data_IF_379373308824
#
_entry.id   IF_379373308824
#
_cell.length_a   1.000
_cell.length_b   1.000
_cell.length_c   1.000
_cell.angle_alpha   90.00
_cell.angle_beta   90.00
_cell.angle_gamma   90.00
#
_symmetry.space_group_name_H-M   'P 1'
#
loop_
_entity.id
_entity.type
_entity.pdbx_description
1 polymer ?
#
# COMPACT_ATOMS: atom_id res chain seq x y z
N UNK A 1 -28.48 -64.64 -47.07
CA UNK A 1 -27.18 -65.12 -47.70
C UNK A 1 -27.33 -63.05 -47.78
N UNK A 2 -26.16 -62.67 -47.51
CA UNK A 2 -24.73 -62.27 -47.97
C UNK A 2 -23.97 -61.30 -47.00
N UNK A 3 -23.06 -62.17 -46.50
CA UNK A 3 -21.79 -61.09 -46.32
C UNK A 3 -21.09 -60.39 -47.17
N UNK A 4 -20.79 -59.06 -46.40
CA UNK A 4 -19.74 -58.15 -46.66
C UNK A 4 -20.00 -57.02 -45.87
N UNK A 5 -18.57 -56.94 -44.82
CA UNK A 5 -17.54 -56.30 -44.84
C UNK A 5 -17.59 -54.53 -44.61
N UNK A 6 -17.29 -54.14 -43.36
CA UNK A 6 -16.30 -52.82 -43.44
C UNK A 6 -15.36 -52.91 -42.11
N UNK A 7 -13.97 -52.86 -42.61
CA UNK A 7 -13.42 -52.00 -41.47
C UNK A 7 -13.40 -50.23 -41.24
N UNK A 8 -13.72 -50.08 -39.92
CA UNK A 8 -13.67 -48.75 -39.81
C UNK A 8 -13.17 -48.58 -38.04
N UNK A 9 -12.27 -49.01 -37.53
CA UNK A 9 -11.70 -47.98 -36.27
C UNK A 9 -11.77 -46.39 -36.88
N UNK A 10 -12.73 -46.04 -36.30
CA UNK A 10 -13.11 -44.22 -35.93
C UNK A 10 -13.12 -43.68 -34.96
N UNK A 11 -12.77 -43.14 -34.34
CA UNK A 11 -13.19 -41.98 -33.36
C UNK A 11 -14.39 -42.13 -32.44
N UNK A 12 -14.21 -42.34 -31.18
CA UNK A 12 -14.74 -41.78 -29.84
C UNK A 12 -14.25 -42.01 -28.11
N UNK A 13 -13.48 -41.51 -28.15
CA UNK A 13 -12.38 -41.25 -26.53
C UNK A 13 -12.66 -39.84 -26.27
N UNK A 14 -13.87 -39.09 -26.45
CA UNK A 14 -14.27 -38.07 -25.77
C UNK A 14 -13.53 -37.86 -24.10
N UNK A 15 -12.32 -37.44 -23.78
CA UNK A 15 -12.10 -37.23 -22.59
C UNK A 15 -11.36 -36.06 -22.23
N UNK A 16 -12.68 -35.21 -21.78
CA UNK A 16 -12.44 -33.63 -20.81
C UNK A 16 -11.36 -34.26 -19.80
N UNK A 17 -10.38 -33.02 -20.50
CA UNK A 17 -10.04 -32.98 -19.73
C UNK A 17 -10.30 -31.03 -19.40
N UNK A 18 -10.96 -31.04 -18.83
CA UNK A 18 -11.31 -29.60 -17.70
C UNK A 18 -9.43 -28.92 -17.47
N UNK A 19 -9.31 -28.30 -18.33
CA UNK A 19 -8.01 -27.38 -18.38
C UNK A 19 -8.29 -26.23 -16.84
N UNK A 20 -8.87 -26.53 -15.98
CA UNK A 20 -8.72 -25.48 -14.77
C UNK A 20 -8.31 -24.45 -15.39
N UNK A 21 -9.02 -23.39 -14.68
CA UNK A 21 -8.52 -21.74 -15.24
C UNK A 21 -7.03 -21.82 -14.63
N UNK A 22 -6.37 -21.38 -15.59
CA UNK A 22 -4.77 -20.71 -15.40
C UNK A 22 -5.16 -19.13 -14.67
N UNK A 23 -4.72 -19.87 -13.46
CA UNK A 23 -4.48 -19.04 -12.41
C UNK A 23 -4.74 -17.38 -12.56
N UNK A 24 -5.63 -16.58 -11.90
CA UNK A 24 -5.08 -15.20 -12.17
C UNK A 24 -3.91 -14.99 -11.36
N UNK A 25 -3.05 -14.43 -11.75
CA UNK A 25 -1.76 -14.42 -11.42
C UNK A 25 -1.85 -13.82 -10.16
N UNK A 26 -1.20 -14.36 -8.80
CA UNK A 26 -1.42 -14.06 -7.78
C UNK A 26 -0.64 -12.50 -7.61
N UNK A 27 -1.14 -11.20 -8.02
CA UNK A 27 -0.53 -10.24 -8.12
C UNK A 27 0.26 -9.76 -6.94
N UNK A 28 0.97 -9.83 -6.60
CA UNK A 28 1.55 -9.13 -4.89
C UNK A 28 0.95 -8.60 -4.49
N UNK A 29 0.60 -8.83 -2.99
CA UNK A 29 -0.50 -7.97 -2.16
C UNK A 29 -0.60 -6.42 -2.10
N UNK A 30 -1.04 -5.54 -2.75
CA UNK A 30 -1.30 -4.09 -2.74
C UNK A 30 -0.39 -3.70 -1.71
N UNK A 31 0.39 -2.80 -1.94
CA UNK A 31 1.08 -2.30 -0.52
C UNK A 31 1.30 -0.72 -0.57
N UNK A 32 1.26 -0.18 0.18
CA UNK A 32 1.56 1.35 0.20
C UNK A 32 2.73 1.81 1.01
N UNK A 33 4.02 2.29 0.45
CA UNK A 33 5.01 2.23 0.44
C UNK A 33 4.60 4.08 0.91
N UNK A 34 4.90 4.15 2.48
CA UNK A 34 4.84 5.58 2.84
C UNK A 34 6.37 5.62 3.56
N UNK A 35 7.10 7.04 3.00
CA UNK A 35 8.42 7.90 3.38
C UNK A 35 7.86 9.02 4.53
N UNK A 36 7.77 9.79 5.36
CA UNK A 36 7.94 10.99 6.15
C UNK A 36 9.00 11.32 6.62
N UNK A 37 9.38 12.49 6.37
CA UNK A 37 10.38 13.37 6.78
C UNK A 37 9.57 14.66 7.00
N UNK A 38 10.25 15.35 8.03
CA UNK A 38 10.27 16.67 8.76
C UNK A 38 11.22 18.12 7.44
N UNK A 39 11.28 18.88 7.37
CA UNK A 39 11.83 20.11 7.26
C UNK A 39 12.57 20.95 8.50
N UNK A 40 13.53 20.52 8.62
CA UNK A 40 14.40 21.57 9.55
C UNK A 40 15.44 22.39 9.35
N UNK A 41 14.90 23.92 9.36
CA UNK A 41 15.79 25.24 9.19
C UNK A 41 16.28 25.60 9.94
N UNK A 42 17.80 25.84 10.29
CA UNK A 42 18.46 26.90 11.29
C UNK A 42 18.09 28.29 10.74
N UNK A 43 17.64 28.55 11.97
CA UNK A 43 16.49 29.95 12.45
C UNK A 43 18.29 30.70 11.64
N UNK A 44 18.01 31.56 11.30
CA UNK A 44 19.00 32.52 10.05
C UNK A 44 19.71 31.81 8.65
N UNK A 45 19.82 30.70 8.50
CA UNK A 45 20.51 30.05 7.63
C UNK A 45 19.41 29.50 6.58
N UNK A 46 19.63 29.85 5.46
CA UNK A 46 18.75 29.18 4.23
C UNK A 46 19.19 27.56 4.16
N UNK A 47 19.71 26.67 4.45
CA UNK A 47 20.11 25.48 4.90
C UNK A 47 18.86 25.14 5.56
N UNK A 48 18.09 24.14 4.60
CA UNK A 48 17.69 23.34 5.42
C UNK A 48 17.45 22.10 5.46
N UNK A 49 17.48 20.87 6.39
CA UNK A 49 17.97 19.21 5.82
C UNK A 49 16.44 18.52 6.25
N UNK A 50 16.12 17.57 5.53
CA UNK A 50 15.34 16.61 5.77
C UNK A 50 15.86 15.59 6.60
N UNK A 51 15.06 15.41 7.69
CA UNK A 51 14.95 14.22 8.49
C UNK A 51 13.90 13.10 8.52
N UNK A 52 13.82 12.17 8.51
CA UNK A 52 13.06 10.47 8.82
C UNK A 52 12.10 11.16 10.03
N UNK A 53 10.65 10.52 10.15
CA UNK A 53 10.16 11.11 11.24
C UNK A 53 9.82 9.11 11.72
N UNK A 54 10.84 9.04 12.99
CA UNK A 54 10.65 7.53 13.57
C UNK A 54 9.37 7.40 14.64
N UNK A 55 9.24 6.20 14.89
CA UNK A 55 7.79 6.11 15.53
C UNK A 55 6.50 6.66 15.57
N UNK A 56 6.39 7.50 14.16
CA UNK A 56 4.92 7.95 13.72
C UNK A 56 3.85 6.61 13.17
N UNK A 57 2.85 7.23 14.06
CA UNK A 57 1.55 5.76 14.18
C UNK A 57 0.82 6.83 12.60
N UNK A 58 1.32 5.50 11.59
CA UNK A 58 0.50 5.88 10.19
C UNK A 58 -0.56 4.63 9.55
N UNK A 59 -1.92 5.23 9.38
CA UNK A 59 -2.96 4.77 9.17
C UNK A 59 -3.32 4.86 7.87
N UNK A 60 -3.78 3.93 7.00
CA UNK A 60 -4.66 4.14 5.55
C UNK A 60 -6.01 4.05 6.20
N UNK A 61 -6.71 4.96 5.99
CA UNK A 61 -8.10 5.10 6.14
C UNK A 61 -9.04 5.55 4.58
N UNK A 62 -10.42 5.07 4.53
CA UNK A 62 -11.00 5.53 3.55
C UNK A 62 -11.90 6.56 3.96
N UNK A 63 -12.58 7.65 2.76
CA UNK A 63 -13.26 8.54 3.03
C UNK A 63 -14.27 8.39 4.46
N UNK A 64 -15.01 7.23 4.25
CA UNK A 64 -15.85 6.97 5.40
C UNK A 64 -15.34 7.29 7.14
N UNK A 65 -14.20 6.78 7.21
CA UNK A 65 -13.67 6.78 8.61
C UNK A 65 -13.00 5.34 9.10
N UNK A 66 -13.58 4.61 7.91
CA UNK A 66 -12.59 3.07 8.17
C UNK A 66 -11.28 3.26 8.21
N UNK A 67 -10.49 2.54 9.18
CA UNK A 67 -9.20 1.90 9.09
C UNK A 67 -8.68 0.95 8.22
N UNK A 68 -7.89 0.70 7.36
CA UNK A 68 -7.44 -0.63 6.47
C UNK A 68 -6.48 -1.43 6.75
N UNK A 69 -5.58 0.05 6.90
CA UNK A 69 -4.44 -1.10 7.94
C UNK A 69 -3.79 0.52 8.76
N UNK A 70 -2.68 0.22 9.60
CA UNK A 70 -1.79 0.78 10.58
C UNK A 70 -0.23 0.45 11.04
N UNK A 71 0.54 1.06 10.35
CA UNK A 71 1.88 0.75 11.51
C UNK A 71 2.55 1.74 11.96
N UNK A 72 4.07 1.83 12.06
CA UNK A 72 5.09 2.58 12.41
C UNK A 72 6.18 2.85 11.73
N UNK A 73 6.48 3.90 11.73
CA UNK A 73 7.31 4.36 10.84
C UNK A 73 8.79 4.14 11.70
N UNK A 74 9.72 3.56 10.49
CA UNK A 74 11.24 3.43 10.66
C UNK A 74 12.28 4.61 11.55
N UNK A 75 13.22 4.20 11.85
CA UNK A 75 14.67 5.39 11.89
C UNK A 75 14.72 6.31 11.07
N UNK A 76 14.15 5.39 9.64
CA UNK A 76 14.84 6.48 8.47
C UNK A 76 13.04 6.73 8.09
N UNK A 77 12.10 6.69 8.67
CA UNK A 77 10.77 7.53 8.62
C UNK A 77 9.71 6.86 7.54
N UNK A 78 9.86 5.39 7.37
CA UNK A 78 9.32 4.34 6.31
C UNK A 78 8.55 3.58 7.12
N UNK A 79 7.92 3.23 6.56
CA UNK A 79 6.52 2.35 7.49
C UNK A 79 5.94 1.25 5.42
N UNK A 80 5.70 0.64 5.42
CA UNK A 80 5.05 -0.58 4.56
C UNK A 80 3.47 -0.82 4.86
N UNK A 81 2.38 -0.04 4.76
CA UNK A 81 0.67 -0.99 4.76
C UNK A 81 0.68 -1.57 3.73
N UNK A 82 -0.16 -2.94 4.03
CA UNK A 82 -1.07 -3.11 3.25
C UNK A 82 -2.61 -2.72 3.19
N UNK A 83 -2.63 -2.70 1.24
CA UNK A 83 -3.56 -2.24 1.32
C UNK A 83 -5.20 -3.24 1.68
N UNK A 84 -4.58 -4.62 1.96
CA UNK A 84 -5.75 -5.37 1.75
C UNK A 84 -7.00 -5.48 0.84
N UNK A 85 -6.00 -5.10 -0.18
CA UNK A 85 -7.64 -5.16 -1.75
C UNK A 85 -8.36 -4.27 -1.53
N UNK A 86 -8.02 -3.05 -0.93
CA UNK A 86 -8.82 -1.72 -1.17
C UNK A 86 -8.02 -1.30 -2.32
N UNK A 87 -9.39 -0.25 -2.85
CA UNK A 87 -8.92 0.38 -4.09
C UNK A 87 -9.90 1.88 -4.04
N UNK A 88 -8.94 2.55 -4.88
CA UNK A 88 -9.79 3.74 -4.62
C UNK A 88 -9.13 5.19 -3.86
N UNK A 89 -10.44 6.05 -3.76
CA UNK A 89 -10.06 7.40 -2.89
C UNK A 89 -9.73 6.67 -1.36
N UNK A 90 -8.11 7.09 -0.77
CA UNK A 90 -8.03 7.09 0.97
C UNK A 90 -7.24 7.97 0.87
N UNK A 91 -7.09 8.39 2.25
CA UNK A 91 -5.98 9.01 3.47
C UNK A 91 -5.05 8.15 4.46
N UNK A 92 -3.93 8.95 3.64
CA UNK A 92 -3.11 8.53 5.02
C UNK A 92 -2.66 9.17 6.05
N UNK A 93 -3.23 9.17 6.95
CA UNK A 93 -3.33 9.95 8.54
C UNK A 93 -2.17 9.32 9.40
N UNK A 94 -1.36 10.54 9.45
CA UNK A 94 0.11 10.64 10.43
C UNK A 94 0.15 11.16 11.68
N UNK A 95 0.33 10.36 12.75
CA UNK A 95 0.05 10.97 14.26
C UNK A 95 1.14 11.00 15.06
N UNK A 96 2.12 12.07 15.09
CA UNK A 96 3.52 12.25 15.99
C UNK A 96 3.46 13.63 16.83
N UNK A 97 4.14 13.14 17.77
CA UNK A 97 4.90 14.31 18.46
C UNK A 97 5.56 15.85 18.03
N UNK A 98 6.35 14.65 16.86
CA UNK A 98 7.45 15.36 15.86
C UNK A 98 6.71 16.09 15.21
N UNK A 99 6.04 16.00 14.50
CA UNK A 99 4.91 16.93 13.14
C UNK A 99 3.95 18.21 13.86
N UNK A 100 4.26 19.04 13.33
CA UNK A 100 3.63 20.29 13.77
C UNK A 100 1.89 19.84 13.86
N UNK A 101 1.32 20.15 15.15
CA UNK A 101 -0.19 19.83 15.17
C UNK A 101 -0.28 18.90 15.33
N UNK A 102 0.78 17.77 15.44
CA UNK A 102 0.78 15.93 16.07
C UNK A 102 0.20 15.20 14.86
N UNK A 103 -0.36 15.96 13.84
CA UNK A 103 -1.23 15.01 13.23
C UNK A 103 -1.06 15.79 11.50
N UNK A 104 -1.08 15.12 10.39
CA UNK A 104 -1.15 15.03 9.09
C UNK A 104 -2.19 14.03 8.39
N UNK A 105 -2.44 14.47 7.35
CA UNK A 105 -3.38 14.05 6.47
C UNK A 105 -3.20 13.98 5.26
N UNK A 106 -2.60 12.80 4.01
CA UNK A 106 -2.11 12.82 2.46
C UNK A 106 -3.46 12.48 1.82
N UNK A 107 -4.05 12.61 0.92
CA UNK A 107 -5.62 11.92 0.25
C UNK A 107 -4.35 10.99 -0.82
N UNK A 108 -4.55 9.61 -1.24
CA UNK A 108 -3.64 8.72 -1.88
C UNK A 108 -5.25 8.27 -2.86
N UNK A 109 -4.75 8.01 -3.75
CA UNK A 109 -5.85 7.22 -4.76
C UNK A 109 -4.81 6.10 -5.14
N UNK A 110 -5.48 5.15 -4.30
CA UNK A 110 -4.88 3.53 -4.57
C UNK A 110 -5.26 2.39 -5.88
N UNK A 111 -4.27 2.36 -6.96
CA UNK A 111 -4.45 1.26 -7.83
C UNK A 111 -5.47 -0.05 -8.16
N UNK A 112 -6.25 -0.74 -8.77
CA UNK A 112 -6.55 -2.19 -8.63
C UNK A 112 -5.80 -2.94 -8.46
N UNK A 113 -4.13 -2.70 -9.07
CA UNK A 113 -2.95 -3.84 -8.99
C UNK A 113 -1.79 -2.81 -8.96
N UNK A 114 -0.84 -3.95 -8.01
CA UNK A 114 0.21 -3.06 -7.66
C UNK A 114 0.59 -2.17 -6.32
N UNK A 115 1.90 -1.58 -6.27
CA UNK A 115 1.73 -1.16 -5.06
C UNK A 115 2.19 0.54 -5.08
N UNK A 116 1.81 1.49 -3.89
CA UNK A 116 1.77 3.23 -4.50
C UNK A 116 2.75 3.55 -3.28
N UNK A 117 3.48 4.42 -3.64
CA UNK A 117 4.28 4.89 -2.95
C UNK A 117 3.83 6.75 -2.74
N UNK A 118 4.07 6.66 -1.53
CA UNK A 118 3.68 8.03 -1.28
C UNK A 118 5.01 8.98 -0.07
N UNK A 119 5.09 10.63 -0.21
CA UNK A 119 6.27 10.78 0.79
C UNK A 119 5.40 12.11 1.47
N UNK A 120 5.75 12.22 2.41
CA UNK A 120 4.47 12.79 3.18
C UNK A 120 5.55 13.84 4.29
N UNK A 121 5.44 15.18 3.68
CA UNK A 121 6.44 16.11 4.23
C UNK A 121 5.27 16.82 5.66
N UNK A 122 6.58 17.12 6.69
CA UNK A 122 5.52 18.33 7.63
C UNK A 122 6.87 18.85 8.16
N UNK A 123 6.20 19.95 8.87
CA UNK A 123 6.87 20.82 9.29
C UNK A 123 7.48 19.82 10.85
N UNK A 124 8.53 20.35 11.29
CA UNK A 124 8.98 20.06 12.72
C UNK A 124 7.77 20.56 13.76
N UNK A 125 7.21 19.70 14.39
CA UNK A 125 6.55 20.02 15.98
C UNK A 125 7.31 20.70 16.57
N UNK A 126 6.95 21.70 17.71
CA UNK A 126 7.35 22.04 18.68
C UNK A 126 7.69 21.17 19.49
N UNK A 127 8.50 19.66 19.60
CA UNK A 127 8.50 19.11 21.09
C UNK A 127 9.07 19.97 21.96
N UNK A 128 8.45 20.45 23.57
CA UNK A 128 8.79 20.81 24.65
C UNK A 128 9.26 19.83 25.52
N UNK A 129 9.99 18.79 25.83
CA UNK A 129 10.53 17.70 26.77
C UNK A 129 10.20 18.49 28.48
N UNK A 130 9.63 19.23 28.18
CA UNK A 130 9.19 19.84 29.63
C UNK A 130 8.00 20.75 29.79
N UNK A 131 6.86 20.56 30.35
CA UNK A 131 6.33 21.98 31.03
C UNK A 131 7.21 22.85 32.13
N UNK A 132 6.87 24.10 31.81
CA UNK A 132 7.41 24.76 32.62
C UNK A 132 6.42 25.04 34.06
#
# INVERSE_FOLDING_TARGET
>A
MRKKLAKLGLLCGLMLAATGATGCGAGEPASVDVQLWVNVCVEGDADCFFLGVPEAEVSLVYPGGQVIATGKSDAAGKVLLPSNGAVGEVRVVVVSPLIEAGRKESPLMLPYEGGTNITIAARRGSYSPAGD
#
